data_IF_865216155429
#
_entry.id   IF_865216155429
#
_cell.length_a   1.000
_cell.length_b   1.000
_cell.length_c   1.000
_cell.angle_alpha   90.00
_cell.angle_beta   90.00
_cell.angle_gamma   90.00
#
_symmetry.space_group_name_H-M   'P 1'
#
loop_
_entity.id
_entity.type
_entity.pdbx_description
1 polymer ?
#
# COMPACT_ATOMS: atom_id res chain seq x y z
N UNK A 1 -8.12 -7.46 -7.38
CA UNK A 1 -8.84 -7.78 -5.93
C UNK A 1 -9.12 -9.11 -4.71
N UNK A 2 -9.39 -9.61 -6.28
CA UNK A 2 -10.07 -10.82 -5.33
C UNK A 2 -9.39 -11.97 -5.13
N UNK A 3 -8.35 -11.81 -5.00
CA UNK A 3 -7.28 -12.91 -3.34
C UNK A 3 -7.76 -12.78 -2.26
N UNK A 4 -8.58 -11.65 -1.80
CA UNK A 4 -8.45 -11.43 -0.30
C UNK A 4 -10.20 -11.77 -0.31
N UNK A 5 -11.06 -12.11 -1.07
CA UNK A 5 -12.31 -12.54 -1.20
C UNK A 5 -12.39 -13.57 -0.20
N UNK A 6 -13.34 -13.74 0.36
CA UNK A 6 -13.73 -15.22 1.63
C UNK A 6 -12.03 -15.22 2.57
N UNK A 7 -11.29 -14.57 2.48
CA UNK A 7 -9.89 -14.62 3.61
C UNK A 7 -9.90 -13.59 4.65
N UNK A 8 -10.80 -12.39 4.78
CA UNK A 8 -10.90 -11.37 5.21
C UNK A 8 -11.52 -10.71 5.36
N UNK A 9 -12.17 -9.49 5.95
CA UNK A 9 -13.41 -8.74 6.21
C UNK A 9 -13.42 -7.83 5.28
N UNK A 10 -14.33 -7.75 4.32
CA UNK A 10 -14.33 -7.05 2.77
C UNK A 10 -13.78 -5.87 3.27
N UNK A 11 -14.01 -5.03 4.45
CA UNK A 11 -13.55 -3.68 4.46
C UNK A 11 -11.80 -3.24 5.21
N UNK A 12 -10.85 -4.64 4.88
CA UNK A 12 -10.21 -5.09 5.10
C UNK A 12 -9.26 -5.07 3.48
N UNK A 13 -10.16 -5.21 2.76
CA UNK A 13 -9.73 -5.20 0.65
C UNK A 13 -9.30 -3.98 0.96
N UNK A 14 -7.56 -3.81 0.66
CA UNK A 14 -7.36 -2.62 -0.01
C UNK A 14 -7.85 -2.36 -1.30
N UNK A 15 -8.28 -0.88 -1.58
CA UNK A 15 -9.27 -0.22 -2.36
C UNK A 15 -8.04 0.08 -3.67
N UNK A 16 -6.84 0.07 -3.67
CA UNK A 16 -5.73 0.28 -4.43
C UNK A 16 -4.41 -0.63 -4.62
N UNK A 17 -4.28 -1.18 -5.46
CA UNK A 17 -2.53 -1.78 -5.61
C UNK A 17 -2.14 -1.17 -6.75
N UNK A 18 -0.69 -0.93 -6.30
CA UNK A 18 0.07 -0.51 -7.17
C UNK A 18 1.45 -1.43 -7.35
N UNK A 19 1.79 -1.77 -8.66
CA UNK A 19 3.40 -2.03 -8.78
C UNK A 19 4.45 -1.26 -8.88
N UNK A 20 5.78 -1.40 -8.16
CA UNK A 20 6.63 -0.60 -8.06
C UNK A 20 7.66 -1.45 -8.29
N UNK A 21 8.88 -0.56 -9.03
CA UNK A 21 10.16 -1.35 -9.26
C UNK A 21 11.10 -1.38 -8.33
N UNK A 22 10.54 -0.47 -7.21
CA UNK A 22 11.27 -0.78 -5.91
C UNK A 22 10.70 0.09 -4.49
N UNK A 23 10.83 -0.12 -3.45
CA UNK A 23 10.12 0.12 -2.49
C UNK A 23 11.16 1.12 -1.54
N UNK A 24 10.65 2.03 -0.99
CA UNK A 24 11.66 3.28 -0.60
C UNK A 24 11.98 2.36 0.83
N UNK A 25 13.07 2.74 1.47
CA UNK A 25 14.00 1.87 2.43
C UNK A 25 14.58 3.02 3.21
N UNK A 26 14.59 3.06 4.40
CA UNK A 26 15.27 3.72 5.59
C UNK A 26 16.89 3.39 5.91
N UNK A 27 17.85 4.43 6.29
CA UNK A 27 19.30 3.86 6.31
C UNK A 27 19.48 2.25 7.00
N UNK A 28 18.06 2.17 7.60
CA UNK A 28 18.49 0.53 8.39
C UNK A 28 18.28 -0.32 7.38
N UNK A 29 17.57 -0.23 6.47
CA UNK A 29 16.82 -1.11 5.56
C UNK A 29 15.56 -1.61 5.48
N UNK A 30 14.91 -0.86 6.57
CA UNK A 30 13.36 -0.84 6.94
C UNK A 30 12.72 -0.37 5.59
N UNK A 31 11.04 -0.47 5.82
CA UNK A 31 10.64 0.04 5.02
C UNK A 31 10.00 1.69 4.88
N UNK A 32 10.02 2.60 4.35
CA UNK A 32 9.92 4.08 4.81
C UNK A 32 8.27 4.36 4.36
N UNK A 33 7.33 3.68 5.63
CA UNK A 33 6.05 4.20 5.17
C UNK A 33 5.95 5.45 5.07
N UNK A 34 6.56 6.64 5.98
CA UNK A 34 6.00 7.94 6.20
C UNK A 34 6.49 8.65 4.61
N UNK A 35 7.42 8.18 3.84
CA UNK A 35 7.47 8.78 2.46
C UNK A 35 6.49 8.01 1.82
N UNK A 36 6.33 6.39 1.94
CA UNK A 36 5.41 6.07 1.06
C UNK A 36 3.72 6.99 1.50
N UNK A 37 3.48 7.03 2.53
CA UNK A 37 2.35 8.12 2.66
C UNK A 37 1.98 9.61 2.15
N UNK A 38 3.59 9.84 2.00
CA UNK A 38 3.64 11.23 1.33
C UNK A 38 3.49 11.17 0.02
N UNK A 39 3.82 10.17 -1.07
CA UNK A 39 3.97 10.20 -2.51
C UNK A 39 2.80 9.37 -2.77
N UNK A 40 1.76 9.17 -1.73
CA UNK A 40 0.18 8.46 -2.30
C UNK A 40 -0.79 9.12 -1.20
N UNK A 41 -0.42 10.24 -0.67
CA UNK A 41 -1.12 10.86 -0.16
C UNK A 41 -2.65 11.36 -0.52
N UNK A 42 -2.40 11.98 -2.17
CA UNK A 42 -3.69 12.85 -2.72
C UNK A 42 -4.24 11.08 -2.87
N UNK A 43 -3.97 10.16 -2.89
CA UNK A 43 -4.25 9.12 -4.26
C UNK A 43 -5.52 8.08 -3.09
N UNK A 44 -6.07 9.13 -2.41
CA UNK A 44 -6.98 8.01 -1.69
C UNK A 44 -8.44 8.28 -2.94
N UNK A 45 -8.68 6.96 -3.45
CA UNK A 45 -9.84 6.62 -4.36
C UNK A 45 -10.78 7.39 -4.17
N UNK A 46 -11.29 8.09 -5.60
CA UNK A 46 -13.18 7.72 -5.30
C UNK A 46 -13.39 6.59 -5.56
#
# INVERSE_FOLDING_TARGET
LGYYEGKVAKWWIPDAVEFVEELPHTATGKLWKAELKKRYRDRVAE
#
